data_IF_781334243977
#
_entry.id   IF_781334243977
#
_cell.length_a   1.000
_cell.length_b   1.000
_cell.length_c   1.000
_cell.angle_alpha   90.00
_cell.angle_beta   90.00
_cell.angle_gamma   90.00
#
_symmetry.space_group_name_H-M   'P 1'
#
loop_
_entity.id
_entity.type
_entity.pdbx_description
1 polymer ?
#
# COMPACT_ATOMS: atom_id res chain seq x y z
N UNK A 1 -12.33 -14.78 -9.19
CA UNK A 1 -12.30 -12.81 -9.37
C UNK A 1 -11.21 -12.98 -8.17
N UNK A 2 -10.27 -11.65 -9.10
CA UNK A 2 -8.77 -11.06 -8.84
C UNK A 2 -9.00 -10.50 -7.58
N UNK A 3 -8.32 -10.29 -6.18
CA UNK A 3 -8.23 -9.29 -5.30
C UNK A 3 -6.91 -8.61 -5.19
N UNK A 4 -6.92 -6.99 -5.84
CA UNK A 4 -6.50 -6.01 -5.55
C UNK A 4 -5.26 -6.05 -4.40
N UNK A 5 -5.85 -6.24 -3.65
CA UNK A 5 -4.50 -6.19 -2.24
C UNK A 5 -3.87 -7.02 -2.30
N UNK A 6 -3.93 -8.34 -2.93
CA UNK A 6 -3.20 -9.60 -2.82
C UNK A 6 -2.57 -9.24 -3.86
N UNK A 7 -2.82 -8.26 -4.91
CA UNK A 7 -1.72 -7.82 -6.07
C UNK A 7 -0.60 -6.91 -5.59
N UNK A 8 -0.93 -6.26 -4.98
CA UNK A 8 -0.51 -4.71 -4.31
C UNK A 8 0.54 -5.79 -3.32
N UNK A 9 0.11 -6.81 -2.64
CA UNK A 9 1.43 -6.90 -1.97
C UNK A 9 2.06 -8.23 -2.42
N UNK A 10 1.62 -8.99 -3.29
CA UNK A 10 2.56 -9.92 -4.07
C UNK A 10 3.57 -9.03 -4.97
N UNK A 11 3.06 -7.67 -5.19
CA UNK A 11 4.10 -6.85 -6.64
C UNK A 11 5.14 -6.33 -5.08
N UNK A 12 4.68 -5.94 -3.61
CA UNK A 12 6.09 -5.22 -2.92
C UNK A 12 6.84 -6.31 -2.53
N UNK A 13 6.15 -7.68 -2.36
CA UNK A 13 7.29 -8.88 -1.54
C UNK A 13 8.10 -9.28 -3.34
N UNK A 14 8.03 -9.26 -4.26
CA UNK A 14 9.13 -9.31 -5.25
C UNK A 14 10.00 -8.46 -5.08
N UNK A 15 10.63 -7.51 -5.18
CA UNK A 15 11.97 -6.73 -4.70
C UNK A 15 12.16 -7.26 -3.16
N UNK A 16 13.57 -6.86 -3.63
CA UNK A 16 14.85 -7.37 -3.11
C UNK A 16 15.14 -7.05 -1.73
N UNK A 17 15.01 -6.04 -1.76
CA UNK A 17 14.67 -5.00 -0.38
C UNK A 17 13.34 -5.35 0.45
N UNK A 18 12.54 -4.85 -0.35
CA UNK A 18 11.08 -4.95 0.09
C UNK A 18 10.33 -6.38 1.38
N UNK A 19 11.10 -7.72 0.37
CA UNK A 19 10.67 -9.12 0.37
C UNK A 19 11.30 -9.47 1.98
N UNK A 20 12.10 -8.89 2.40
CA UNK A 20 12.53 -9.11 3.41
C UNK A 20 11.85 -8.24 4.87
N UNK A 21 10.96 -7.38 4.82
CA UNK A 21 10.24 -6.31 5.57
C UNK A 21 9.02 -7.29 5.90
N UNK A 22 8.50 -6.77 7.46
CA UNK A 22 6.51 -7.48 7.48
C UNK A 22 6.49 -6.46 6.46
N UNK A 23 5.18 -7.04 6.37
CA UNK A 23 4.02 -6.74 4.87
C UNK A 23 3.06 -6.90 5.42
N UNK A 24 2.13 -7.04 6.27
CA UNK A 24 1.05 -7.09 6.14
C UNK A 24 -0.18 -6.55 5.79
N UNK A 25 -1.74 -6.55 6.60
CA UNK A 25 -3.02 -6.23 5.60
C UNK A 25 -3.79 -5.74 6.80
N UNK A 26 -4.42 -4.79 7.21
CA UNK A 26 -5.35 -3.95 7.89
C UNK A 26 -4.93 -3.66 9.14
N UNK A 27 -4.10 -4.35 9.66
CA UNK A 27 -3.75 -4.67 10.65
C UNK A 27 -2.14 -4.09 10.90
N UNK A 28 -1.05 -3.76 12.20
CA UNK A 28 0.24 -3.15 12.46
C UNK A 28 0.71 -4.69 13.12
N UNK A 29 1.62 -5.16 12.73
CA UNK A 29 2.20 -6.25 13.35
C UNK A 29 2.38 -5.99 14.73
N UNK A 30 1.73 -7.49 15.67
CA UNK A 30 1.91 -7.39 17.20
C UNK A 30 3.04 -6.68 18.08
N UNK A 31 4.32 -7.12 17.25
CA UNK A 31 5.72 -7.45 17.90
C UNK A 31 6.57 -6.77 16.58
N UNK A 32 7.60 -5.73 16.98
CA UNK A 32 8.31 -5.41 15.99
C UNK A 32 10.01 -5.52 16.95
N UNK A 33 10.38 -5.96 16.58
CA UNK A 33 12.21 -5.90 16.97
C UNK A 33 12.30 -4.60 16.75
N UNK A 34 13.53 -4.22 17.84
CA UNK A 34 14.20 -2.44 17.72
C UNK A 34 14.53 -3.08 16.12
N UNK A 35 14.69 -1.76 15.60
CA UNK A 35 15.26 -2.00 14.07
C UNK A 35 14.74 -2.74 12.81
N UNK A 36 13.47 -3.15 13.23
CA UNK A 36 12.80 -3.98 12.31
C UNK A 36 11.91 -2.28 11.24
N UNK A 37 11.71 -2.50 10.48
CA UNK A 37 10.31 -1.84 9.59
C UNK A 37 9.22 -2.78 9.63
N UNK A 38 7.70 -2.29 8.77
CA UNK A 38 6.70 -2.98 8.63
C UNK A 38 6.08 -1.51 7.40
N UNK A 39 5.50 -2.48 6.89
CA UNK A 39 4.58 -2.07 5.66
C UNK A 39 3.38 -2.80 5.89
N UNK A 40 2.02 -2.17 6.36
CA UNK A 40 0.81 -2.16 6.07
C UNK A 40 0.17 -1.72 4.99
N UNK A 41 -0.43 -2.48 4.41
CA UNK A 41 -1.89 -2.19 3.43
C UNK A 41 -3.44 -1.80 4.10
N UNK A 42 -3.84 -0.95 4.12
CA UNK A 42 -4.95 -0.92 4.12
C UNK A 42 -6.21 -0.31 3.10
N UNK A 43 -7.11 -1.02 2.60
CA UNK A 43 -8.07 -0.65 1.77
C UNK A 43 -8.47 0.26 2.20
N UNK A 44 -9.17 1.23 1.62
CA UNK A 44 -9.83 2.85 2.19
C UNK A 44 -11.45 2.75 1.43
N UNK A 45 -12.25 1.18 1.84
CA UNK A 45 -13.47 0.93 0.74
C UNK A 45 -12.83 -0.13 0.22
N UNK A 46 -14.20 -0.78 -0.36
CA UNK A 46 -14.22 -1.83 -1.31
C UNK A 46 -13.96 -0.67 -2.77
N UNK A 47 -13.59 -1.84 -3.74
CA UNK A 47 -13.33 -1.06 -4.90
C UNK A 47 -14.92 -0.74 -5.69
N UNK A 48 -14.75 0.26 -6.20
CA UNK A 48 -15.69 1.23 -7.01
C UNK A 48 -16.05 0.82 -8.52
N UNK A 49 -17.18 0.49 -9.11
CA UNK A 49 -17.69 0.56 -10.60
C UNK A 49 -16.95 2.31 -11.48
N UNK A 50 -16.05 2.27 -12.32
CA UNK A 50 -15.94 3.55 -13.32
C UNK A 50 -16.36 3.31 -14.34
N UNK A 51 -16.31 2.55 -14.98
CA UNK A 51 -16.49 2.03 -16.51
C UNK A 51 -17.40 0.67 -16.34
N UNK A 52 -18.57 1.57 -17.63
CA UNK A 52 -19.64 0.53 -17.48
C UNK A 52 -19.94 0.67 -19.28
N UNK A 53 -20.24 -0.76 -19.38
CA UNK A 53 -20.63 -0.90 -21.18
C UNK A 53 -21.86 -1.86 -21.15
N UNK A 54 -22.67 -1.76 -21.34
CA UNK A 54 -24.64 -2.76 -21.77
C UNK A 54 -24.32 -3.18 -20.32
N UNK A 55 -24.52 -2.03 -19.12
CA UNK A 55 -24.87 -2.67 -17.61
C UNK A 55 -23.76 -3.90 -16.75
N UNK A 56 -22.60 -3.60 -17.67
CA UNK A 56 -21.36 -4.28 -16.56
C UNK A 56 -20.51 -3.10 -16.46
N UNK A 57 -19.87 -3.25 -14.98
CA UNK A 57 -18.84 -2.61 -15.19
C UNK A 57 -17.11 -3.04 -15.50
N UNK A 58 -16.80 -2.00 -15.90
CA UNK A 58 -15.16 -2.28 -17.08
C UNK A 58 -14.21 -2.44 -16.50
N UNK A 59 -14.40 -1.51 -15.61
CA UNK A 59 -12.86 -1.21 -14.58
C UNK A 59 -13.51 -1.19 -13.45
N UNK A 60 -12.33 -1.19 -12.30
CA UNK A 60 -12.88 -0.57 -10.83
C UNK A 60 -11.49 0.21 -10.08
N UNK A 61 -12.09 1.13 -9.56
CA UNK A 61 -11.11 2.31 -8.77
C UNK A 61 -10.84 1.58 -7.61
N UNK A 62 -9.89 1.60 -7.16
CA UNK A 62 -8.93 1.53 -5.79
C UNK A 62 -8.42 2.30 -4.79
N UNK A 63 -8.31 2.52 -3.41
CA UNK A 63 -8.35 3.39 -2.95
C UNK A 63 -7.32 2.80 -1.54
N UNK A 64 -6.22 2.52 -1.38
CA UNK A 64 -5.45 1.86 -0.39
C UNK A 64 -4.35 3.36 0.46
N UNK A 65 -4.40 2.79 1.67
CA UNK A 65 -3.33 3.94 2.77
C UNK A 65 -2.10 2.78 2.65
N UNK A 66 -1.19 3.03 2.37
CA UNK A 66 0.15 2.12 3.17
C UNK A 66 0.84 3.05 3.87
N UNK A 67 0.90 2.31 5.57
CA UNK A 67 2.06 2.81 6.60
C UNK A 67 3.01 2.09 6.73
N UNK A 68 4.26 2.71 6.56
CA UNK A 68 5.65 2.56 6.21
C UNK A 68 6.04 3.29 8.09
N UNK A 69 6.68 2.04 8.37
CA UNK A 69 7.15 2.22 10.10
C UNK A 69 8.46 1.70 10.00
N UNK A 70 9.14 2.38 10.42
CA UNK A 70 10.62 2.28 10.66
C UNK A 70 11.32 3.22 11.82
N UNK A 71 12.57 2.51 12.09
CA UNK A 71 13.26 3.01 13.33
C UNK A 71 13.95 4.34 13.50
N UNK A 72 14.34 4.56 12.08
CA UNK A 72 14.54 6.17 11.76
C UNK A 72 13.43 6.58 10.49
N UNK A 73 13.64 7.63 10.82
CA UNK A 73 12.74 8.94 10.28
C UNK A 73 12.91 8.42 8.27
N UNK A 74 14.49 8.51 7.78
CA UNK A 74 14.56 8.50 6.49
C UNK A 74 14.93 6.92 5.57
N UNK A 75 14.55 5.64 6.78
CA UNK A 75 14.82 4.40 6.72
C UNK A 75 12.97 4.05 6.31
N UNK A 76 11.86 4.66 6.68
CA UNK A 76 10.55 4.48 7.02
C UNK A 76 10.58 5.56 5.26
N UNK A 77 11.03 6.54 4.63
CA UNK A 77 11.03 7.74 3.87
C UNK A 77 11.35 6.83 2.52
N UNK A 78 12.51 5.97 2.09
CA UNK A 78 13.36 5.23 1.90
C UNK A 78 12.55 4.15 0.95
N UNK A 79 12.12 3.76 1.95
CA UNK A 79 10.50 2.35 2.11
C UNK A 79 9.75 3.04 1.14
N UNK A 80 9.22 3.76 1.60
CA UNK A 80 7.97 4.29 0.90
C UNK A 80 8.22 4.59 -0.28
N UNK A 81 9.38 5.49 -0.69
CA UNK A 81 9.88 5.77 -2.17
C UNK A 81 9.63 4.51 -2.78
N UNK A 82 9.83 3.34 -2.61
CA UNK A 82 9.97 1.89 -3.45
C UNK A 82 8.71 1.39 -3.49
N UNK A 83 7.84 1.74 -2.18
CA UNK A 83 6.28 1.18 -2.19
C UNK A 83 5.90 2.43 -3.42
N UNK A 84 6.00 3.53 -3.43
CA UNK A 84 5.58 4.59 -4.54
C UNK A 84 5.93 4.07 -6.14
N UNK A 85 7.49 4.05 -6.20
CA UNK A 85 7.62 3.20 -7.67
C UNK A 85 7.19 1.81 -8.29
N UNK A 86 6.97 0.64 -7.25
CA UNK A 86 6.34 -0.42 -7.42
C UNK A 86 4.72 0.00 -8.15
N UNK A 87 4.03 0.56 -7.03
CA UNK A 87 2.52 1.13 -7.16
C UNK A 87 2.44 1.53 -8.49
N UNK A 88 3.21 2.61 -8.88
CA UNK A 88 3.27 3.37 -10.29
C UNK A 88 3.30 1.88 -11.18
N UNK A 89 4.12 1.65 -11.41
CA UNK A 89 4.37 0.16 -12.39
C UNK A 89 3.13 -0.73 -12.27
N UNK A 90 1.98 -0.71 -12.01
CA UNK A 90 1.01 -1.25 -11.47
C UNK A 90 -0.48 -0.50 -11.28
N UNK A 91 0.12 0.55 -12.20
CA UNK A 91 -1.36 1.52 -12.18
C UNK A 91 -1.77 2.55 -11.39
N UNK A 92 -0.55 3.14 -10.12
CA UNK A 92 -1.49 3.59 -8.68
C UNK A 92 -0.42 4.82 -8.80
N UNK A 93 -1.14 5.80 -8.05
CA UNK A 93 -0.38 7.27 -8.06
C UNK A 93 -0.86 7.78 -6.65
N UNK A 94 -0.19 8.16 -6.31
CA UNK A 94 -0.16 8.99 -4.62
C UNK A 94 -1.51 10.02 -4.52
N UNK A 95 -2.38 10.06 -3.75
CA UNK A 95 -3.62 10.90 -3.64
C UNK A 95 -3.28 11.93 -2.40
N UNK A 96 -4.20 12.62 -2.05
CA UNK A 96 -4.31 13.51 -0.91
C UNK A 96 -4.66 12.47 0.25
N UNK A 97 -4.30 12.64 1.53
CA UNK A 97 -3.83 11.74 2.52
C UNK A 97 -2.79 11.37 2.99
N UNK A 98 -2.70 11.08 4.44
CA UNK A 98 -1.78 10.20 5.10
C UNK A 98 -0.93 11.15 5.98
N UNK A 99 0.12 10.82 6.50
CA UNK A 99 0.75 11.78 7.35
C UNK A 99 2.41 10.78 7.41
N UNK A 100 2.98 11.81 8.56
CA UNK A 100 4.62 11.57 8.18
C UNK A 100 4.75 11.99 10.01
N UNK A 101 4.94 11.12 11.16
CA UNK A 101 4.84 11.40 12.07
C UNK A 101 6.05 10.27 12.64
N UNK A 102 6.21 10.93 14.30
CA UNK A 102 7.48 10.52 15.16
C UNK A 102 6.14 9.78 16.67
N UNK A 103 6.24 8.84 16.51
CA UNK A 103 5.13 8.21 17.68
C UNK A 103 5.77 7.82 18.84
N UNK A 104 5.86 8.33 19.90
CA UNK A 104 6.44 8.22 21.50
C UNK A 104 6.31 6.64 22.01
N UNK A 105 5.49 6.40 21.47
CA UNK A 105 4.84 4.88 22.32
C UNK A 105 5.32 4.02 22.15
N UNK A 106 5.61 4.39 20.32
CA UNK A 106 6.34 3.35 19.92
C UNK A 106 7.85 3.02 19.68
N UNK A 107 8.21 4.72 19.77
CA UNK A 107 9.40 5.70 19.48
C UNK A 107 9.89 4.83 18.10
N UNK A 108 9.16 5.16 17.43
CA UNK A 108 8.87 4.45 15.41
C UNK A 108 8.34 5.83 14.68
N UNK A 109 8.80 5.95 13.48
CA UNK A 109 8.64 6.64 12.43
C UNK A 109 7.83 6.21 11.95
N UNK A 110 6.63 7.14 11.40
CA UNK A 110 5.47 6.53 10.13
C UNK A 110 5.34 7.27 9.28
N UNK A 111 5.64 6.99 8.21
CA UNK A 111 5.71 7.51 6.59
C UNK A 111 4.21 6.52 6.17
N UNK A 112 2.63 7.65 6.26
CA UNK A 112 1.52 6.63 5.55
C UNK A 112 1.10 7.57 4.49
N UNK A 113 1.13 7.57 3.16
CA UNK A 113 0.21 7.74 1.76
C UNK A 113 -0.71 7.09 1.61
N UNK A 114 -1.41 7.59 0.60
CA UNK A 114 -2.57 7.34 0.42
C UNK A 114 -2.60 6.89 -1.67
N UNK A 115 -2.75 6.02 -1.88
CA UNK A 115 -3.07 5.29 -3.18
C UNK A 115 -3.81 5.40 -3.93
N UNK A 116 -4.07 5.71 -4.97
CA UNK A 116 -5.40 5.36 -5.69
C UNK A 116 -4.63 4.49 -7.43
N UNK A 117 -5.94 3.99 -8.14
CA UNK A 117 -5.37 3.53 -9.15
C UNK A 117 -6.80 2.71 -9.63
N UNK A 118 -6.58 2.27 -11.24
CA UNK A 118 -7.42 1.37 -11.49
C UNK A 118 -7.30 0.27 -11.93
N UNK A 119 -8.29 -0.88 -12.26
CA UNK A 119 -8.34 -2.13 -12.96
C UNK A 119 -7.93 -1.72 -14.40
N UNK A 120 -7.63 -2.64 -15.30
CA UNK A 120 -7.20 -2.89 -16.31
C UNK A 120 -9.01 -3.16 -17.10
N UNK A 121 -9.41 -2.59 -17.91
CA UNK A 121 -10.52 -3.19 -18.50
C UNK A 121 -10.83 -4.64 -18.98
N UNK A 122 -11.72 -5.35 -18.43
CA UNK A 122 -12.40 -6.41 -18.40
C UNK A 122 -11.89 -7.66 -17.04
N UNK A 123 -11.13 -7.07 -16.42
CA UNK A 123 -10.35 -7.86 -15.36
C UNK A 123 -11.56 -7.70 -14.56
N UNK A 124 -11.34 -8.98 -13.27
CA UNK A 124 -12.93 -9.20 -12.80
C UNK A 124 -12.07 -8.88 -11.12
N UNK A 125 -12.26 -7.74 -10.63
CA UNK A 125 -12.01 -7.83 -9.38
C UNK A 125 -13.25 -7.35 -8.38
#
# INVERSE_FOLDING_TARGET
MKDMLDEISSSLKKDDHLKNICIKSFERPESLEKGESSIVIIPLGPPQQIAKGSNKSLSKHFIYQINVEGAQRMEAKNIQRKVELILQSIGFYQAEGGLEEYFKETTRYVDARVYEGNSMLYEDF
#
